data_IF_989962458681
#
_entry.id   IF_989962458681
#
_cell.length_a   1.000
_cell.length_b   1.000
_cell.length_c   1.000
_cell.angle_alpha   90.00
_cell.angle_beta   90.00
_cell.angle_gamma   90.00
#
_symmetry.space_group_name_H-M   'P 1'
#
loop_
_entity.id
_entity.type
_entity.pdbx_description
1 polymer ?
#
# COMPACT_ATOMS: atom_id res chain seq x y z
N UNK A 1 -10.65 -75.86 28.31
CA UNK A 1 -11.93 -74.99 28.33
C UNK A 1 -11.91 -74.21 29.68
N UNK A 2 -11.56 -74.44 31.15
CA UNK A 2 -11.48 -74.34 31.82
C UNK A 2 -10.45 -73.01 32.40
N UNK A 3 -9.31 -73.22 32.08
CA UNK A 3 -8.28 -72.31 32.39
C UNK A 3 -8.27 -71.34 31.47
N UNK A 4 -8.56 -70.88 30.13
CA UNK A 4 -8.64 -69.68 29.51
C UNK A 4 -10.12 -68.78 30.45
N UNK A 5 -11.05 -69.58 30.85
CA UNK A 5 -12.42 -68.60 31.49
C UNK A 5 -11.90 -68.30 32.95
N UNK A 6 -11.11 -68.83 33.60
CA UNK A 6 -10.29 -68.19 34.70
C UNK A 6 -9.29 -67.34 34.75
N UNK A 7 -8.54 -66.78 33.54
CA UNK A 7 -7.99 -66.44 33.26
C UNK A 7 -8.09 -64.81 32.74
N UNK A 8 -9.51 -65.30 32.13
CA UNK A 8 -10.95 -63.54 31.82
C UNK A 8 -11.54 -63.07 33.00
N UNK A 9 -11.55 -64.39 33.78
CA UNK A 9 -12.28 -63.97 35.11
C UNK A 9 -11.41 -62.90 36.05
N UNK A 10 -10.28 -63.40 36.31
CA UNK A 10 -8.98 -62.59 36.91
C UNK A 10 -8.88 -61.11 36.34
N UNK A 11 -8.97 -61.26 34.82
CA UNK A 11 -8.33 -59.98 33.81
C UNK A 11 -9.46 -58.96 34.17
N UNK A 12 -10.98 -59.19 34.74
CA UNK A 12 -12.03 -59.04 34.51
C UNK A 12 -11.65 -57.97 36.49
N UNK A 13 -11.93 -59.24 37.06
CA UNK A 13 -11.43 -58.43 38.48
C UNK A 13 -10.81 -57.52 38.17
N UNK A 14 -9.49 -57.70 37.79
CA UNK A 14 -8.42 -56.74 37.81
C UNK A 14 -8.23 -55.44 37.12
N UNK A 15 -9.47 -55.29 36.57
CA UNK A 15 -10.53 -54.05 35.91
C UNK A 15 -11.03 -52.87 37.12
N UNK A 16 -11.45 -53.82 37.91
CA UNK A 16 -12.15 -53.26 39.14
C UNK A 16 -13.57 -53.14 38.77
N UNK A 17 -14.40 -51.51 39.55
CA UNK A 17 -15.34 -51.06 39.40
C UNK A 17 -15.30 -50.24 38.29
N UNK A 18 -15.93 -50.10 37.38
CA UNK A 18 -16.13 -49.77 36.27
C UNK A 18 -17.19 -48.29 36.18
N UNK A 19 -16.75 -47.17 36.43
CA UNK A 19 -17.44 -46.31 36.17
C UNK A 19 -17.98 -45.97 35.19
N UNK A 20 -19.62 -46.35 34.88
CA UNK A 20 -20.12 -46.06 33.43
C UNK A 20 -20.29 -45.05 33.28
N UNK A 21 -20.21 -43.45 34.09
CA UNK A 21 -20.65 -42.21 33.84
C UNK A 21 -19.24 -41.87 32.75
N UNK A 22 -18.31 -42.34 33.50
CA UNK A 22 -17.25 -41.85 32.17
C UNK A 22 -17.17 -42.36 30.75
N UNK A 23 -17.74 -43.30 30.54
CA UNK A 23 -18.29 -43.68 29.13
C UNK A 23 -19.02 -42.64 28.58
N UNK A 24 -20.30 -41.96 28.86
CA UNK A 24 -21.25 -40.93 28.90
C UNK A 24 -20.57 -39.79 28.71
N UNK A 25 -19.45 -39.56 29.42
CA UNK A 25 -18.74 -37.89 29.42
C UNK A 25 -17.64 -37.96 28.75
N UNK A 26 -16.98 -39.15 28.29
CA UNK A 26 -15.77 -39.48 27.39
C UNK A 26 -16.74 -39.87 25.76
N UNK A 27 -17.18 -39.82 25.40
CA UNK A 27 -18.36 -39.63 24.13
C UNK A 27 -19.15 -38.06 24.09
N UNK A 28 -19.29 -37.35 25.18
CA UNK A 28 -19.37 -36.11 25.43
C UNK A 28 -18.31 -35.31 24.49
N UNK A 29 -17.29 -35.31 25.14
CA UNK A 29 -16.03 -34.79 25.08
C UNK A 29 -15.26 -34.91 23.87
N UNK A 30 -15.50 -36.52 23.34
CA UNK A 30 -14.95 -36.70 22.29
C UNK A 30 -15.70 -35.98 21.33
N UNK A 31 -17.00 -35.86 21.31
CA UNK A 31 -17.92 -35.23 20.15
C UNK A 31 -17.38 -33.77 19.92
N UNK A 32 -17.28 -33.08 21.21
CA UNK A 32 -17.18 -31.45 21.13
C UNK A 32 -15.98 -32.00 20.96
N UNK A 33 -14.82 -32.33 21.23
CA UNK A 33 -13.31 -31.87 20.43
C UNK A 33 -13.45 -32.29 19.11
N UNK A 34 -14.35 -33.10 18.56
CA UNK A 34 -14.07 -33.12 17.11
C UNK A 34 -14.77 -32.02 16.51
N UNK A 35 -15.80 -31.31 16.69
CA UNK A 35 -16.60 -30.19 16.56
C UNK A 35 -15.00 -29.03 16.72
N UNK A 36 -14.43 -28.58 18.04
CA UNK A 36 -13.90 -28.01 18.13
C UNK A 36 -12.26 -28.32 16.95
N UNK A 37 -12.22 -29.44 16.44
CA UNK A 37 -10.76 -29.67 15.56
C UNK A 37 -11.44 -29.22 14.26
N UNK A 38 -12.66 -29.51 13.53
CA UNK A 38 -13.15 -29.05 12.56
C UNK A 38 -13.35 -27.49 12.37
N UNK A 39 -14.17 -27.02 13.58
CA UNK A 39 -13.90 -25.57 13.43
C UNK A 39 -12.63 -25.01 13.64
N UNK A 40 -11.27 -25.01 14.40
CA UNK A 40 -10.12 -24.99 13.67
C UNK A 40 -9.25 -25.03 12.78
N UNK A 41 -10.05 -26.51 12.03
CA UNK A 41 -9.97 -26.91 10.49
C UNK A 41 -10.14 -25.27 9.61
N UNK A 42 -11.66 -25.08 9.48
CA UNK A 42 -11.75 -24.21 9.03
C UNK A 42 -11.60 -22.93 9.20
N UNK A 43 -10.91 -22.30 10.32
CA UNK A 43 -10.73 -21.12 10.53
C UNK A 43 -9.31 -21.10 9.62
N UNK A 44 -8.39 -21.89 9.97
CA UNK A 44 -7.09 -22.04 9.35
C UNK A 44 -6.85 -21.85 8.04
N UNK A 45 -8.04 -22.21 7.43
CA UNK A 45 -8.27 -22.34 5.70
C UNK A 45 -8.82 -21.24 5.76
N UNK A 46 -9.45 -20.64 6.35
CA UNK A 46 -9.95 -19.15 5.75
C UNK A 46 -9.01 -18.19 6.24
N UNK A 47 -8.39 -18.20 7.27
CA UNK A 47 -6.92 -17.46 7.01
C UNK A 47 -5.94 -17.74 5.62
N UNK A 48 -5.68 -18.68 5.68
CA UNK A 48 -4.68 -19.11 4.60
C UNK A 48 -5.31 -18.42 3.45
N UNK A 49 -6.50 -18.30 3.32
CA UNK A 49 -7.23 -18.19 1.70
C UNK A 49 -7.46 -16.22 2.20
N UNK A 50 -7.65 -15.65 3.07
CA UNK A 50 -7.42 -14.69 3.44
C UNK A 50 -6.22 -13.69 3.03
N UNK A 51 -5.19 -15.00 3.67
CA UNK A 51 -3.71 -14.02 3.40
C UNK A 51 -3.07 -14.41 1.99
N UNK A 52 -3.46 -15.36 0.94
CA UNK A 52 -3.51 -15.42 -0.69
C UNK A 52 -4.11 -14.55 -1.24
N UNK A 53 -5.24 -14.14 -1.03
CA UNK A 53 -6.18 -12.72 -1.28
C UNK A 53 -5.57 -11.07 -0.80
N UNK A 54 -4.91 -11.09 -0.13
CA UNK A 54 -4.14 -9.89 0.21
C UNK A 54 -2.84 -9.74 -0.68
N UNK A 55 -2.41 -10.99 -0.62
CA UNK A 55 -1.03 -10.77 -1.49
C UNK A 55 -1.32 -10.96 -3.13
N UNK A 56 -2.47 -10.81 -3.48
CA UNK A 56 -3.03 -10.68 -4.91
C UNK A 56 -3.21 -9.10 -5.14
N UNK A 57 -4.03 -8.64 -3.98
CA UNK A 57 -4.48 -7.32 -3.93
C UNK A 57 -3.10 -6.43 -4.30
N UNK A 58 -1.91 -6.59 -3.11
CA UNK A 58 -0.63 -5.95 -2.83
C UNK A 58 0.21 -6.18 -4.38
N UNK A 59 0.30 -7.41 -5.25
CA UNK A 59 0.68 -7.34 -5.76
C UNK A 59 0.35 -6.91 -7.23
N UNK A 60 -0.97 -6.70 -7.24
CA UNK A 60 -2.20 -5.40 -8.36
C UNK A 60 -1.61 -4.28 -8.00
N UNK A 61 -2.20 -4.03 -6.83
CA UNK A 61 -1.70 -2.39 -6.32
C UNK A 61 -0.49 -2.08 -6.52
N UNK A 62 0.76 -3.10 -6.29
CA UNK A 62 2.21 -2.50 -6.64
C UNK A 62 2.43 -2.11 -7.77
N UNK A 63 1.93 -3.24 -8.75
CA UNK A 63 2.04 -2.64 -10.46
C UNK A 63 1.46 -1.36 -10.36
N UNK A 64 0.52 -1.31 -10.21
CA UNK A 64 -0.72 -0.03 -11.03
C UNK A 64 0.08 0.89 -9.79
N UNK A 65 0.45 1.48 -8.99
CA UNK A 65 1.11 2.20 -8.18
C UNK A 65 2.74 2.41 -8.99
N UNK A 66 3.61 1.30 -9.11
CA UNK A 66 4.96 1.68 -10.44
C UNK A 66 4.78 2.15 -11.43
N UNK A 67 3.86 1.69 -12.16
CA UNK A 67 2.99 2.35 -13.16
C UNK A 67 2.75 3.51 -13.68
N UNK A 68 1.90 4.17 -12.28
CA UNK A 68 1.06 5.65 -12.37
C UNK A 68 2.70 6.20 -12.08
N UNK A 69 3.56 5.88 -10.76
CA UNK A 69 4.53 6.74 -10.52
C UNK A 69 5.86 6.97 -11.45
N UNK A 70 5.91 5.82 -12.31
CA UNK A 70 6.75 6.56 -13.31
C UNK A 70 6.33 7.50 -14.46
N UNK A 71 5.24 7.07 -14.74
CA UNK A 71 4.06 8.15 -15.27
C UNK A 71 3.97 9.56 -15.12
N UNK A 72 4.08 9.66 -13.33
CA UNK A 72 3.75 11.01 -13.12
C UNK A 72 5.48 11.28 -12.89
N UNK A 73 6.54 11.05 -12.58
CA UNK A 73 8.47 10.82 -12.37
C UNK A 73 8.51 11.67 -14.15
N UNK A 74 7.79 11.38 -15.13
CA UNK A 74 8.30 11.69 -16.05
C UNK A 74 7.38 13.18 -16.50
N UNK A 75 6.48 12.41 -16.17
CA UNK A 75 5.90 14.31 -16.37
C UNK A 75 6.80 15.25 -16.04
N UNK A 76 6.69 15.06 -14.26
CA UNK A 76 7.60 16.24 -13.92
C UNK A 76 8.83 16.46 -13.62
N UNK A 77 9.89 15.73 -14.33
CA UNK A 77 11.03 16.24 -14.63
C UNK A 77 10.38 16.96 -16.66
N UNK A 78 9.38 16.93 -16.94
CA UNK A 78 9.22 17.75 -18.13
C UNK A 78 8.70 19.28 -17.77
N UNK A 79 7.94 19.05 -16.82
CA UNK A 79 7.24 20.11 -16.15
C UNK A 79 8.25 20.69 -15.50
N UNK A 80 8.96 20.24 -14.47
CA UNK A 80 10.24 20.95 -13.78
C UNK A 80 11.01 21.71 -14.88
N UNK A 81 11.47 21.25 -15.99
CA UNK A 81 12.29 22.01 -17.12
C UNK A 81 11.25 23.24 -17.84
N UNK A 82 9.90 22.90 -17.96
CA UNK A 82 9.14 23.87 -18.26
C UNK A 82 9.11 25.50 -17.48
N UNK A 83 9.44 25.26 -16.30
CA UNK A 83 9.29 26.01 -15.13
C UNK A 83 10.55 26.62 -14.84
N UNK A 84 11.65 26.05 -14.64
CA UNK A 84 12.63 26.22 -14.57
C UNK A 84 14.04 25.85 -15.67
N UNK A 85 13.72 26.81 -16.75
CA UNK A 85 14.52 26.17 -17.68
C UNK A 85 15.90 26.10 -17.54
N UNK A 86 16.51 24.78 -18.05
CA UNK A 86 18.23 24.66 -17.47
C UNK A 86 17.97 23.85 -16.44
N UNK A 87 16.92 23.72 -15.29
CA UNK A 87 17.37 22.93 -14.10
C UNK A 87 17.10 21.53 -14.23
N UNK A 88 17.00 20.90 -13.40
CA UNK A 88 16.72 19.32 -13.07
C UNK A 88 15.59 18.65 -11.92
N UNK A 89 14.61 18.15 -12.58
CA UNK A 89 13.87 17.67 -11.13
C UNK A 89 13.26 16.13 -11.18
N UNK A 90 13.33 15.42 -10.54
CA UNK A 90 13.04 14.02 -10.09
C UNK A 90 11.99 13.90 -9.10
N UNK A 91 11.33 12.71 -8.86
CA UNK A 91 10.66 11.95 -7.99
C UNK A 91 11.61 10.51 -7.88
N UNK A 92 11.31 9.99 -6.50
CA UNK A 92 12.60 8.75 -6.55
C UNK A 92 11.54 8.23 -4.95
N UNK A 93 11.23 7.01 -5.05
CA UNK A 93 10.90 6.18 -3.84
C UNK A 93 12.33 5.96 -2.75
N UNK A 94 12.40 6.11 -1.64
CA UNK A 94 13.31 5.88 -1.07
C UNK A 94 13.90 4.20 -0.81
N UNK A 95 12.63 3.76 -0.59
CA UNK A 95 12.46 1.92 -0.93
C UNK A 95 11.91 1.42 -1.76
N UNK A 96 12.62 0.83 -3.09
CA UNK A 96 11.94 0.23 -4.27
C UNK A 96 11.38 -1.10 -3.80
N UNK A 97 12.11 -1.86 -3.26
CA UNK A 97 11.23 -3.16 -2.65
C UNK A 97 9.98 -3.19 -1.74
N UNK A 98 9.58 -2.12 -0.98
CA UNK A 98 8.41 -2.01 -0.71
C UNK A 98 7.75 -0.52 -1.48
N UNK A 99 7.59 -0.24 -1.88
CA UNK A 99 6.83 0.92 -3.06
C UNK A 99 6.25 1.59 -2.63
N UNK A 100 4.70 0.69 -2.04
CA UNK A 100 3.51 1.23 -1.23
C UNK A 100 3.44 1.61 0.38
N UNK A 101 4.95 1.05 0.99
CA UNK A 101 5.12 2.13 1.98
C UNK A 101 6.02 2.81 2.13
N UNK A 102 6.78 3.15 0.74
CA UNK A 102 7.91 3.88 1.01
C UNK A 102 7.42 5.51 0.83
N UNK A 103 8.63 6.34 1.25
CA UNK A 103 8.76 7.46 1.04
C UNK A 103 8.92 7.86 -0.05
N UNK A 104 8.38 9.58 -0.38
CA UNK A 104 8.63 9.82 -2.13
C UNK A 104 9.59 10.88 -1.67
N UNK A 105 10.83 10.50 -2.19
CA UNK A 105 12.24 11.72 -2.25
C UNK A 105 11.72 12.58 -3.52
N UNK A 106 11.93 14.11 -3.40
CA UNK A 106 11.11 15.08 -4.81
C UNK A 106 13.08 15.29 -4.16
N UNK A 107 13.25 15.38 -5.72
CA UNK A 107 14.70 15.65 -6.31
C UNK A 107 14.64 17.40 -7.16
N UNK A 108 15.24 18.31 -6.69
CA UNK A 108 14.98 19.98 -7.42
C UNK A 108 16.00 20.79 -7.50
N UNK A 109 16.81 20.80 -8.70
CA UNK A 109 17.78 21.27 -9.12
C UNK A 109 17.48 22.73 -9.97
N UNK A 110 17.21 23.46 -9.35
CA UNK A 110 17.12 24.84 -10.43
C UNK A 110 18.50 25.50 -10.76
N UNK A 111 18.59 26.08 -11.79
CA UNK A 111 19.58 26.33 -12.83
C UNK A 111 20.49 27.59 -12.06
N UNK A 112 22.10 27.03 -11.94
CA UNK A 112 22.79 27.64 -11.21
C UNK A 112 23.06 27.15 -9.90
N UNK A 113 22.64 26.34 -9.29
CA UNK A 113 22.67 25.52 -7.86
C UNK A 113 23.25 24.01 -7.98
N UNK A 114 24.10 24.09 -7.53
CA UNK A 114 25.25 22.55 -7.17
C UNK A 114 24.40 21.73 -6.14
N UNK A 115 23.55 22.11 -5.26
CA UNK A 115 22.80 21.10 -4.24
C UNK A 115 21.38 21.20 -4.71
N UNK A 116 20.63 20.11 -4.30
CA UNK A 116 19.65 19.41 -4.56
C UNK A 116 18.36 19.39 -3.81
N UNK A 117 19.12 19.99 -2.51
CA UNK A 117 18.01 19.58 -1.08
C UNK A 117 16.58 20.55 -1.49
N UNK A 118 15.47 20.26 -1.13
CA UNK A 118 14.40 21.26 -1.36
C UNK A 118 14.28 21.99 0.09
N UNK A 119 15.59 21.60 1.10
CA UNK A 119 15.43 22.56 2.14
C UNK A 119 15.88 23.84 1.60
N UNK A 120 16.93 23.99 1.05
CA UNK A 120 18.02 24.81 0.12
C UNK A 120 17.45 25.78 -1.40
N UNK A 121 16.17 25.60 -1.19
CA UNK A 121 15.51 26.40 -2.44
C UNK A 121 14.47 27.22 -1.65
N UNK A 122 14.68 28.80 -2.44
CA UNK A 122 13.60 30.20 -2.29
C UNK A 122 12.12 29.45 -1.71
N UNK A 123 11.75 30.38 -1.07
CA UNK A 123 10.11 30.28 -0.58
C UNK A 123 9.34 30.08 -2.71
N UNK A 124 9.49 31.27 -3.54
CA UNK A 124 8.92 31.02 -5.23
C UNK A 124 9.33 29.87 -5.68
N UNK A 125 10.64 29.27 -5.46
CA UNK A 125 11.20 28.18 -6.12
C UNK A 125 10.86 26.75 -5.61
N UNK A 126 10.81 26.69 -4.20
CA UNK A 126 9.87 25.53 -3.32
C UNK A 126 8.31 25.82 -4.30
N UNK A 127 7.74 26.78 -4.32
CA UNK A 127 6.19 26.91 -5.14
C UNK A 127 6.03 26.26 -5.88
N UNK A 128 6.68 26.80 -6.93
CA UNK A 128 6.87 26.25 -8.05
C UNK A 128 7.18 24.37 -8.74
N UNK A 129 8.16 24.34 -7.49
CA UNK A 129 8.26 22.90 -7.29
C UNK A 129 7.14 22.29 -7.22
N UNK A 130 6.61 23.01 -6.51
CA UNK A 130 5.36 21.95 -5.70
C UNK A 130 4.00 22.00 -7.03
N UNK A 131 4.38 23.40 -7.65
CA UNK A 131 3.01 23.48 -9.18
C UNK A 131 3.70 22.55 -9.82
N UNK A 132 5.15 22.27 -10.20
CA UNK A 132 5.14 21.34 -11.37
C UNK A 132 4.74 19.55 -10.75
N UNK A 133 4.51 19.32 -9.96
CA UNK A 133 4.62 18.12 -9.32
C UNK A 133 2.52 18.29 -9.58
N UNK A 134 2.15 18.99 -9.06
CA UNK A 134 0.08 19.30 -8.69
C UNK A 134 0.51 19.09 -10.96
N UNK A 135 0.98 19.51 -11.43
CA UNK A 135 0.82 19.57 -12.78
C UNK A 135 1.05 18.55 -13.59
N UNK A 136 1.81 17.28 -12.60
CA UNK A 136 2.48 16.42 -13.42
C UNK A 136 1.56 15.55 -13.40
N UNK A 137 0.86 15.33 -11.82
CA UNK A 137 0.31 14.46 -11.27
C UNK A 137 -1.06 14.43 -12.33
N UNK A 138 -1.73 16.01 -12.49
CA UNK A 138 -2.60 16.72 -13.53
C UNK A 138 -2.80 15.66 -14.61
N UNK A 139 -1.42 15.80 -15.82
CA UNK A 139 -1.14 15.19 -16.58
C UNK A 139 -1.30 13.67 -16.73
N UNK A 140 -1.33 13.04 -15.37
CA UNK A 140 -1.84 12.00 -15.60
C UNK A 140 -2.94 11.55 -15.61
N UNK A 141 -4.04 12.23 -14.82
CA UNK A 141 -5.66 12.04 -14.59
C UNK A 141 -5.90 13.07 -14.62
N UNK A 142 -6.33 13.71 -15.67
CA UNK A 142 -6.57 15.26 -15.78
C UNK A 142 -8.16 15.27 -15.85
N UNK A 143 -9.01 16.40 -14.67
CA UNK A 143 -10.02 16.43 -14.02
C UNK A 143 -10.70 17.95 -15.06
N UNK A 144 -12.27 17.56 -15.23
CA UNK A 144 -12.90 18.70 -15.85
C UNK A 144 -12.97 19.95 -15.39
N UNK A 145 -12.17 20.07 -14.05
CA UNK A 145 -12.22 21.41 -13.71
C UNK A 145 -11.33 21.05 -12.59
N UNK A 146 -10.51 22.12 -11.99
CA UNK A 146 -9.54 22.43 -10.99
C UNK A 146 -9.55 24.27 -10.29
N UNK A 147 -10.32 24.10 -9.21
CA UNK A 147 -9.89 25.47 -8.35
C UNK A 147 -8.65 25.31 -7.84
N UNK A 148 -7.79 26.92 -8.29
CA UNK A 148 -6.78 27.17 -7.26
C UNK A 148 -7.23 28.58 -6.74
N UNK A 149 -6.13 28.85 -5.25
CA UNK A 149 -6.65 29.21 -4.53
C UNK A 149 -5.20 29.78 -4.30
N UNK A 150 -4.71 31.45 -4.12
CA UNK A 150 -3.82 31.79 -3.39
C UNK A 150 -2.03 30.98 -4.49
N UNK A 151 -2.05 30.30 -5.24
CA UNK A 151 -1.21 29.55 -5.44
C UNK A 151 -0.04 30.39 -5.97
N UNK A 152 -0.49 31.53 -6.67
CA UNK A 152 0.58 32.60 -6.94
C UNK A 152 1.16 33.64 -6.07
N UNK A 153 0.59 33.63 -4.95
CA UNK A 153 1.27 34.77 -4.09
C UNK A 153 2.56 34.66 -3.56
N UNK A 154 3.23 33.56 -3.82
CA UNK A 154 4.78 33.28 -2.96
C UNK A 154 5.49 33.62 -4.76
N UNK A 155 5.11 33.78 -5.49
CA UNK A 155 5.71 33.70 -6.91
C UNK A 155 6.16 35.14 -7.44
N UNK A 156 7.19 35.19 -8.09
CA UNK A 156 7.49 36.42 -8.45
C UNK A 156 7.26 36.82 -10.03
N UNK A 157 7.23 37.96 -11.13
CA UNK A 157 6.02 38.31 -12.15
C UNK A 157 6.73 37.14 -13.08
N UNK A 158 8.24 36.89 -13.21
CA UNK A 158 8.42 35.80 -14.07
C UNK A 158 8.24 34.62 -14.35
N UNK A 159 7.87 34.10 -12.63
CA UNK A 159 7.62 32.72 -12.56
C UNK A 159 5.75 32.80 -12.34
N UNK A 160 5.17 33.87 -12.21
CA UNK A 160 3.59 33.79 -12.70
C UNK A 160 3.50 34.09 -14.12
N UNK A 161 4.17 34.29 -15.03
CA UNK A 161 4.21 34.35 -16.75
C UNK A 161 4.20 32.88 -16.85
N UNK A 162 4.89 32.33 -16.46
CA UNK A 162 5.30 30.88 -16.86
C UNK A 162 4.16 29.91 -16.44
N UNK A 163 3.47 30.51 -14.79
CA UNK A 163 2.60 29.42 -14.45
C UNK A 163 1.44 29.67 -15.14
N UNK A 164 0.65 31.11 -15.48
CA UNK A 164 -0.24 31.32 -16.31
C UNK A 164 0.12 31.09 -18.41
N UNK A 165 0.91 30.63 -18.39
CA UNK A 165 1.43 30.23 -19.90
C UNK A 165 0.98 28.92 -19.67
N UNK A 166 1.62 27.54 -18.41
CA UNK A 166 1.01 26.79 -18.44
C UNK A 166 -0.85 26.28 -18.13
N UNK A 167 -1.31 27.24 -17.71
CA UNK A 167 -2.79 27.23 -17.18
C UNK A 167 -3.17 27.27 -18.96
N UNK A 168 -2.76 28.34 -19.65
CA UNK A 168 -3.64 28.58 -20.73
C UNK A 168 -3.44 27.44 -21.56
N UNK A 169 -2.44 26.78 -21.35
CA UNK A 169 -2.12 25.71 -22.25
C UNK A 169 -3.76 24.45 -21.78
N UNK A 170 -3.39 24.08 -20.62
CA UNK A 170 -4.12 23.19 -20.04
C UNK A 170 -5.66 24.04 -20.08
N UNK A 171 -6.07 25.20 -20.07
CA UNK A 171 -7.79 25.36 -20.20
C UNK A 171 -8.32 25.15 -21.46
N UNK A 172 -7.93 24.48 -22.28
CA UNK A 172 -8.19 23.97 -23.61
C UNK A 172 -8.97 22.77 -23.58
N UNK A 173 -8.89 22.26 -22.00
CA UNK A 173 -9.36 20.74 -21.74
C UNK A 173 -10.18 20.77 -20.53
N UNK A 174 -9.43 21.83 -19.67
CA UNK A 174 -10.08 21.91 -18.10
C UNK A 174 -10.59 23.66 -18.03
N UNK A 175 -11.42 23.42 -16.98
CA UNK A 175 -12.02 24.97 -16.58
C UNK A 175 -11.02 24.97 -15.57
N UNK A 176 -10.14 25.85 -15.02
CA UNK A 176 -9.49 26.36 -13.89
C UNK A 176 -10.27 28.09 -13.65
#
# INVERSE_FOLDING_TARGET
MTYNVEKIKRSIEAIGPINWAVSDEYEEQSKRLKVLKDQRFDLLEAEKNLKDAIKKIDSVAKKQFLDTFEKIKNNFEKMFEVFFVGGKGSINLEDIEDPLNSDVVIFAQPPGKKNSSLRMLSAGEKSLTAIALLFSIYQYKPSPFCVLDEIDAPLDDINIKKFTDVISEYSKSTQF
#
